data_IF_553448881566
#
_entry.id   IF_553448881566
#
_cell.length_a   1.000
_cell.length_b   1.000
_cell.length_c   1.000
_cell.angle_alpha   90.00
_cell.angle_beta   90.00
_cell.angle_gamma   90.00
#
_symmetry.space_group_name_H-M   'P 1'
#
loop_
_entity.id
_entity.type
_entity.pdbx_description
1 polymer ?
#
# COMPACT_ATOMS: atom_id res chain seq x y z
N UNK A 1 40.95 -13.57 70.48
CA UNK A 1 40.47 -13.04 69.39
C UNK A 1 39.63 -12.75 69.26
N UNK A 2 39.16 -11.21 69.30
CA UNK A 2 39.58 -9.85 69.02
C UNK A 2 39.95 -9.57 67.59
N UNK A 3 39.17 -9.22 66.80
CA UNK A 3 38.56 -7.80 67.32
C UNK A 3 37.58 -7.24 65.96
N UNK A 4 36.18 -7.29 66.24
CA UNK A 4 35.39 -6.25 66.31
C UNK A 4 35.90 -4.96 65.57
N UNK A 5 34.94 -4.61 64.39
CA UNK A 5 34.94 -3.27 63.80
C UNK A 5 33.50 -3.16 63.42
N UNK A 6 32.61 -2.30 64.16
CA UNK A 6 31.44 -1.37 63.97
C UNK A 6 31.56 -0.22 63.35
N UNK A 7 31.13 0.14 62.20
CA UNK A 7 30.57 1.55 62.39
C UNK A 7 29.59 2.08 61.45
N UNK A 8 28.35 2.73 62.64
CA UNK A 8 27.49 3.38 62.04
C UNK A 8 27.61 4.78 61.07
N UNK A 9 26.54 4.97 59.78
CA UNK A 9 26.45 6.01 59.09
C UNK A 9 25.10 5.82 58.71
N UNK A 10 23.78 6.33 59.24
CA UNK A 10 23.76 7.39 59.89
C UNK A 10 22.98 8.09 57.94
N UNK A 11 21.99 7.74 57.60
CA UNK A 11 20.56 8.92 57.53
C UNK A 11 21.06 9.65 55.92
N UNK A 12 20.53 9.30 54.23
CA UNK A 12 20.13 10.20 53.88
C UNK A 12 19.02 9.20 52.65
N UNK A 13 17.80 9.28 52.70
CA UNK A 13 16.82 9.02 51.79
C UNK A 13 16.31 10.22 50.86
N UNK A 14 17.31 10.68 49.74
CA UNK A 14 16.50 11.10 48.54
C UNK A 14 15.71 10.76 47.68
N UNK A 15 14.72 10.68 47.78
CA UNK A 15 13.67 10.66 47.09
C UNK A 15 13.77 11.19 45.85
N UNK A 16 14.44 10.82 44.93
CA UNK A 16 14.80 11.40 43.56
C UNK A 16 12.91 10.84 43.07
N UNK A 17 11.86 11.89 42.71
CA UNK A 17 11.10 11.72 42.33
C UNK A 17 11.35 11.76 40.52
N UNK A 18 11.61 10.35 39.45
CA UNK A 18 11.69 10.20 38.12
C UNK A 18 10.34 10.64 37.85
N UNK A 19 9.89 12.19 37.85
CA UNK A 19 9.21 12.50 36.77
C UNK A 19 9.34 12.37 35.37
N UNK A 20 8.40 11.32 35.03
CA UNK A 20 8.27 10.98 33.60
C UNK A 20 7.67 12.21 32.88
N UNK A 21 8.75 12.33 32.09
CA UNK A 21 8.86 13.42 30.98
C UNK A 21 7.66 12.65 29.89
N UNK A 22 6.29 12.92 29.94
CA UNK A 22 5.66 12.61 28.47
C UNK A 22 5.98 14.46 27.83
N UNK A 23 7.13 13.93 27.01
CA UNK A 23 7.45 13.68 25.45
C UNK A 23 6.22 13.84 24.50
N UNK A 24 6.07 14.08 23.42
CA UNK A 24 5.08 13.81 22.55
C UNK A 24 5.28 13.11 21.55
N UNK A 25 4.76 11.80 21.83
CA UNK A 25 4.67 10.49 21.29
C UNK A 25 3.90 10.95 19.67
N UNK A 26 2.91 11.64 20.21
CA UNK A 26 1.60 12.08 18.76
C UNK A 26 2.49 12.78 18.02
N UNK A 27 3.78 13.46 18.03
CA UNK A 27 4.11 14.49 16.80
C UNK A 27 4.64 13.84 15.71
N UNK A 28 5.25 12.64 16.19
CA UNK A 28 5.86 11.59 15.00
C UNK A 28 5.30 10.68 14.43
N UNK A 29 3.75 10.22 14.93
CA UNK A 29 3.10 9.21 13.93
C UNK A 29 2.34 10.31 13.14
N UNK A 30 1.99 11.78 13.52
CA UNK A 30 1.34 12.74 12.71
C UNK A 30 2.24 12.80 11.28
N UNK A 31 3.18 13.15 11.43
CA UNK A 31 4.55 13.75 10.39
C UNK A 31 4.55 12.63 9.67
N UNK A 32 4.57 11.14 9.98
CA UNK A 32 4.71 10.16 8.78
C UNK A 32 3.57 9.92 7.85
N UNK A 33 2.39 10.10 8.19
CA UNK A 33 0.81 10.25 7.84
C UNK A 33 0.71 11.71 6.66
N UNK A 34 0.97 12.65 7.14
CA UNK A 34 1.56 13.78 6.44
C UNK A 34 2.15 13.79 5.51
N UNK A 35 3.47 12.82 5.25
CA UNK A 35 4.19 13.12 4.20
C UNK A 35 3.66 11.94 3.27
N UNK A 36 3.08 11.18 3.56
CA UNK A 36 2.33 10.14 2.72
C UNK A 36 1.06 10.44 2.10
N UNK A 37 0.60 11.59 2.20
CA UNK A 37 -0.59 11.97 1.47
C UNK A 37 -0.26 13.34 0.30
N UNK A 38 1.06 13.74 0.66
CA UNK A 38 1.69 14.89 -0.69
C UNK A 38 2.40 13.98 -1.63
N UNK A 39 1.95 14.16 -2.60
CA UNK A 39 2.93 14.05 -4.22
C UNK A 39 3.79 14.90 -3.92
N UNK A 40 5.12 14.91 -4.84
CA UNK A 40 5.87 15.88 -5.38
C UNK A 40 6.25 15.24 -6.34
N UNK A 41 7.27 16.42 -7.13
CA UNK A 41 7.49 15.83 -8.41
C UNK A 41 9.09 16.56 -8.55
N UNK A 42 10.04 16.50 -8.98
CA UNK A 42 10.29 14.88 -10.17
C UNK A 42 10.20 13.76 -8.85
N UNK A 43 9.68 12.92 -9.31
CA UNK A 43 9.71 11.17 -8.67
C UNK A 43 10.24 10.29 -9.05
N UNK A 44 11.72 10.18 -8.52
CA UNK A 44 12.30 8.93 -8.96
C UNK A 44 12.05 7.72 -8.02
N UNK A 45 11.81 6.47 -9.01
CA UNK A 45 12.04 5.15 -8.10
C UNK A 45 12.36 3.99 -9.52
N UNK A 46 13.13 3.15 -8.40
CA UNK A 46 13.65 2.38 -9.58
C UNK A 46 12.92 0.97 -9.59
N UNK A 47 12.62 0.55 -10.71
CA UNK A 47 11.70 -0.76 -11.34
C UNK A 47 11.68 -1.82 -10.87
N UNK A 48 11.28 -2.69 -11.13
CA UNK A 48 11.30 -4.04 -11.39
C UNK A 48 12.18 -4.66 -12.18
N UNK A 49 12.72 -4.08 -13.38
CA UNK A 49 14.14 -4.40 -14.04
C UNK A 49 15.35 -3.46 -13.45
N UNK A 50 15.20 -3.02 -12.15
CA UNK A 50 16.38 -2.51 -12.10
C UNK A 50 16.18 -1.16 -12.83
N UNK A 51 15.87 -0.61 -13.46
CA UNK A 51 16.20 0.86 -14.30
C UNK A 51 15.10 2.08 -13.23
N UNK A 52 16.36 2.83 -13.15
CA UNK A 52 15.63 4.01 -12.64
C UNK A 52 15.06 4.95 -13.10
N UNK A 53 13.96 4.99 -13.15
CA UNK A 53 12.43 5.81 -13.79
C UNK A 53 12.61 7.09 -12.94
N UNK A 54 12.76 8.14 -13.76
CA UNK A 54 12.01 9.38 -13.22
C UNK A 54 11.08 10.08 -13.75
N UNK A 55 9.34 10.32 -13.07
CA UNK A 55 8.39 11.14 -13.84
C UNK A 55 9.03 12.29 -13.37
N UNK A 56 8.92 13.50 -14.10
CA UNK A 56 9.69 15.06 -13.66
C UNK A 56 8.43 15.72 -13.14
N UNK A 57 7.21 15.07 -13.79
CA UNK A 57 5.80 15.99 -13.56
C UNK A 57 4.65 15.11 -13.86
N UNK A 58 4.08 15.88 -12.81
CA UNK A 58 2.01 15.03 -12.95
C UNK A 58 1.89 14.31 -13.97
N UNK A 59 1.62 13.29 -13.76
CA UNK A 59 1.25 12.68 -15.54
C UNK A 59 -0.27 12.67 -15.85
N UNK A 60 -0.66 13.22 -16.74
CA UNK A 60 -1.98 14.07 -17.54
C UNK A 60 -2.62 12.45 -18.20
N UNK A 61 -1.69 11.92 -19.14
CA UNK A 61 -2.26 10.96 -19.95
C UNK A 61 -1.35 9.50 -19.09
N UNK A 62 -1.99 8.31 -18.47
CA UNK A 62 -1.30 7.12 -18.01
C UNK A 62 -2.24 5.92 -19.00
N UNK A 63 -1.53 5.30 -18.80
CA UNK A 63 -1.70 4.06 -19.95
C UNK A 63 -1.50 2.25 -19.27
N UNK A 64 -2.33 1.55 -18.64
CA UNK A 64 -2.29 0.84 -18.37
C UNK A 64 -2.47 -0.67 -18.83
N UNK A 65 -1.40 -1.05 -18.10
CA UNK A 65 -1.31 -2.56 -19.09
C UNK A 65 -1.97 -3.78 -19.31
N UNK A 66 -2.36 -4.13 -17.66
CA UNK A 66 -2.80 -5.09 -17.24
C UNK A 66 -4.15 -4.51 -16.40
N UNK A 67 -5.46 -4.99 -16.26
CA UNK A 67 -6.66 -4.52 -15.24
C UNK A 67 -6.42 -4.59 -13.61
N UNK A 68 -5.06 -5.17 -13.30
CA UNK A 68 -4.52 -4.70 -11.87
C UNK A 68 -4.36 -3.06 -11.61
N UNK A 69 -3.52 -2.58 -12.70
CA UNK A 69 -3.28 -1.25 -12.48
C UNK A 69 -4.56 -0.27 -13.19
N UNK A 70 -4.95 -0.67 -13.87
CA UNK A 70 -6.39 0.19 -13.73
C UNK A 70 -7.28 -0.06 -12.79
N UNK A 71 -7.24 -1.09 -12.48
CA UNK A 71 -8.16 -1.30 -10.89
C UNK A 71 -7.71 -0.08 -10.07
N UNK A 72 -6.34 -0.05 -9.66
CA UNK A 72 -5.76 0.64 -8.90
C UNK A 72 -5.71 1.95 -9.05
N UNK A 73 -5.83 2.21 -10.86
CA UNK A 73 -6.16 3.64 -11.19
C UNK A 73 -7.46 4.36 -10.82
N UNK A 74 -8.49 3.38 -11.18
CA UNK A 74 -9.96 3.87 -10.70
C UNK A 74 -9.97 3.84 -9.28
N UNK A 75 -9.59 2.77 -8.37
CA UNK A 75 -9.25 2.98 -6.45
C UNK A 75 -8.54 4.60 -6.27
N UNK A 76 -7.63 4.90 -6.56
CA UNK A 76 -6.88 6.19 -6.34
C UNK A 76 -6.98 7.56 -6.99
N UNK A 77 -8.45 7.24 -7.53
CA UNK A 77 -9.09 8.50 -8.16
C UNK A 77 -8.19 9.05 -9.47
N UNK A 78 -7.40 8.25 -9.87
CA UNK A 78 -6.56 8.52 -11.63
C UNK A 78 -7.52 8.35 -12.77
N UNK A 79 -8.49 7.52 -12.00
CA UNK A 79 -9.16 7.22 -13.74
C UNK A 79 -9.16 7.94 -14.53
N UNK A 80 -9.23 8.96 -14.54
CA UNK A 80 -9.49 10.73 -15.80
C UNK A 80 -8.18 10.77 -16.53
N UNK A 81 -6.78 10.09 -15.82
CA UNK A 81 -5.54 10.26 -16.27
C UNK A 81 -5.34 8.97 -16.85
N UNK A 82 -6.48 7.87 -17.50
CA UNK A 82 -6.04 6.77 -17.97
C UNK A 82 -6.65 6.94 -19.20
N UNK A 83 -5.45 7.06 -20.43
CA UNK A 83 -6.08 7.07 -21.39
C UNK A 83 -6.08 5.99 -22.21
N UNK A 84 -5.44 4.80 -21.95
CA UNK A 84 -4.88 3.37 -22.58
C UNK A 84 -4.99 2.56 -21.05
N UNK A 85 -5.92 1.77 -21.54
CA UNK A 85 -5.82 0.36 -21.21
C UNK A 85 -6.41 -1.07 -21.66
N UNK A 86 -6.00 -2.11 -21.09
CA UNK A 86 -6.12 -3.77 -21.16
C UNK A 86 -7.72 -4.36 -22.22
N UNK A 87 -8.19 -5.05 -22.63
CA UNK A 87 -9.44 -5.09 -22.51
C UNK A 87 -10.21 -6.02 -21.85
N UNK A 88 -8.95 -6.51 -20.48
CA UNK A 88 -9.43 -7.09 -19.51
C UNK A 88 -10.13 -6.14 -18.24
N UNK A 89 -9.73 -4.90 -18.58
CA UNK A 89 -10.40 -4.12 -17.83
C UNK A 89 -11.70 -3.20 -18.16
N UNK A 90 -12.39 -3.50 -18.99
CA UNK A 90 -13.51 -2.85 -19.89
C UNK A 90 -14.78 -2.91 -18.86
N UNK A 91 -14.86 -3.85 -17.69
CA UNK A 91 -15.64 -4.17 -16.67
C UNK A 91 -15.29 -2.87 -15.85
N UNK A 92 -14.60 -2.19 -15.73
CA UNK A 92 -14.41 -1.13 -14.91
C UNK A 92 -15.22 0.48 -15.31
N UNK A 93 -16.02 1.28 -14.88
CA UNK A 93 -17.38 2.13 -14.93
C UNK A 93 -16.41 3.22 -15.88
N UNK A 94 -16.63 3.07 -16.80
CA UNK A 94 -16.69 4.26 -17.91
C UNK A 94 -15.12 4.14 -18.89
N UNK A 95 -14.96 2.65 -18.19
CA UNK A 95 -13.22 2.31 -19.10
C UNK A 95 -13.29 1.97 -20.73
N UNK A 96 -14.74 1.54 -21.43
CA UNK A 96 -14.86 1.92 -22.49
C UNK A 96 -14.80 3.01 -23.32
N UNK A 97 -14.49 4.09 -22.71
CA UNK A 97 -14.33 5.55 -23.57
C UNK A 97 -13.09 5.61 -23.81
N UNK A 98 -12.31 4.32 -23.17
CA UNK A 98 -10.24 4.68 -23.19
C UNK A 98 -9.75 4.05 -24.04
N UNK A 99 -8.87 3.84 -24.71
CA UNK A 99 -8.51 2.97 -26.18
C UNK A 99 -7.98 1.63 -25.52
N UNK A 100 -8.67 0.65 -25.74
CA UNK A 100 -7.80 -0.75 -25.34
C UNK A 100 -6.41 -0.94 -26.25
N UNK A 101 -5.33 -1.22 -25.51
CA UNK A 101 -4.30 -1.30 -25.80
C UNK A 101 -4.13 -2.76 -26.08
N UNK A 102 -4.76 -3.78 -26.30
CA UNK A 102 -4.56 -5.55 -26.24
C UNK A 102 -4.36 -5.55 -27.56
N UNK A 103 -3.21 -6.75 -27.65
CA UNK A 103 -3.21 -7.64 -28.92
C UNK A 103 -4.38 -8.40 -29.02
N UNK A 104 -4.16 -8.98 -30.14
CA UNK A 104 -5.06 -9.84 -30.67
C UNK A 104 -4.89 -11.33 -30.00
N UNK A 105 -5.74 -11.54 -28.78
CA UNK A 105 -5.92 -12.41 -27.72
C UNK A 105 -4.91 -12.12 -26.63
N UNK A 106 -3.97 -12.73 -26.00
CA UNK A 106 -3.29 -12.63 -24.96
C UNK A 106 -2.13 -10.90 -24.81
N UNK A 107 -1.97 -10.74 -23.92
CA UNK A 107 -0.87 -9.58 -24.26
C UNK A 107 -1.00 -7.92 -24.92
N UNK A 108 -0.16 -7.47 -24.70
CA UNK A 108 -0.06 -5.74 -25.17
C UNK A 108 0.23 -5.83 -26.90
N UNK A 109 -0.61 -5.27 -27.60
CA UNK A 109 0.02 -4.17 -28.26
C UNK A 109 0.87 -3.06 -28.26
N UNK A 110 2.09 -2.98 -28.79
CA UNK A 110 2.64 -2.02 -28.42
C UNK A 110 2.44 -0.72 -29.41
N UNK A 111 1.92 -0.47 -30.73
CA UNK A 111 1.81 0.29 -31.80
C UNK A 111 0.72 1.17 -31.00
N UNK A 112 -0.99 0.40 -30.46
CA UNK A 112 -1.76 0.87 -29.57
C UNK A 112 -1.29 1.97 -28.53
N UNK A 113 0.02 1.11 -27.73
CA UNK A 113 0.39 2.03 -26.75
C UNK A 113 1.05 3.32 -26.95
N UNK A 114 1.52 2.96 -27.99
CA UNK A 114 2.76 4.16 -28.65
C UNK A 114 1.48 5.44 -28.97
N UNK A 115 0.26 5.40 -29.55
CA UNK A 115 -0.67 5.61 -30.39
C UNK A 115 -1.31 6.38 -29.18
N UNK A 116 -1.41 5.97 -27.52
CA UNK A 116 -2.14 6.50 -26.89
C UNK A 116 -1.20 7.80 -26.33
N UNK A 117 0.09 8.31 -27.10
CA UNK A 117 0.75 9.34 -26.42
C UNK A 117 0.65 9.52 -25.02
N UNK A 118 1.29 8.34 -24.02
CA UNK A 118 1.25 8.48 -22.98
C UNK A 118 2.31 9.08 -21.90
N UNK A 119 2.22 9.55 -21.21
CA UNK A 119 3.40 10.67 -19.63
C UNK A 119 3.36 9.57 -19.31
N UNK A 120 2.87 8.34 -18.91
CA UNK A 120 3.56 7.32 -17.85
C UNK A 120 2.71 5.61 -18.51
N UNK A 121 3.45 4.55 -18.68
CA UNK A 121 2.99 3.49 -18.55
C UNK A 121 3.70 3.04 -17.39
N UNK A 122 2.31 2.11 -16.82
CA UNK A 122 2.06 1.18 -15.46
C UNK A 122 1.83 -0.19 -16.41
N UNK A 123 2.81 -0.52 -16.04
CA UNK A 123 3.01 -2.58 -16.09
C UNK A 123 3.38 -3.22 -15.02
N UNK A 124 2.33 -3.84 -14.47
CA UNK A 124 2.30 -4.89 -13.93
C UNK A 124 3.39 -6.05 -14.09
N UNK A 125 3.85 -6.79 -13.27
CA UNK A 125 4.63 -8.13 -13.39
C UNK A 125 4.35 -9.06 -14.08
N UNK A 126 3.33 -9.39 -14.32
CA UNK A 126 2.82 -9.97 -15.84
C UNK A 126 3.46 -9.40 -16.94
N UNK A 127 3.96 -7.93 -17.20
CA UNK A 127 4.16 -7.84 -18.27
C UNK A 127 5.80 -8.21 -18.78
N UNK A 128 5.84 -8.68 -19.44
CA UNK A 128 7.34 -8.84 -19.97
C UNK A 128 8.68 -8.25 -19.52
N UNK A 129 9.76 -8.29 -19.52
CA UNK A 129 10.77 -7.41 -19.76
C UNK A 129 11.03 -6.91 -21.52
N UNK A 130 10.88 -7.79 -22.16
CA UNK A 130 11.06 -8.03 -23.38
C UNK A 130 9.44 -6.57 -24.05
N UNK A 131 9.04 -6.87 -23.63
CA UNK A 131 7.31 -5.80 -23.53
C UNK A 131 8.16 -4.16 -23.27
N UNK A 132 8.48 -4.26 -21.96
CA UNK A 132 8.79 -3.08 -21.33
C UNK A 132 9.94 -2.10 -21.78
N UNK A 133 10.72 -2.97 -22.38
CA UNK A 133 11.71 -2.74 -23.01
C UNK A 133 11.56 -2.32 -24.63
N UNK A 134 10.93 -3.00 -24.90
CA UNK A 134 10.33 -2.54 -26.57
C UNK A 134 9.29 -0.93 -26.57
N UNK A 135 8.55 -0.83 -25.30
CA UNK A 135 7.88 0.07 -25.03
C UNK A 135 8.95 1.87 -24.87
N UNK A 136 9.74 0.74 -24.01
CA UNK A 136 11.05 2.10 -24.00
C UNK A 136 12.23 2.60 -24.78
N UNK A 137 12.10 1.59 -25.60
CA UNK A 137 12.99 1.96 -27.18
C UNK A 137 12.21 2.56 -27.94
N UNK A 138 10.80 2.36 -27.65
CA UNK A 138 9.93 3.59 -28.53
C UNK A 138 9.74 5.03 -28.11
N UNK A 139 10.70 5.26 -26.78
CA UNK A 139 10.94 6.88 -26.29
C UNK A 139 9.47 6.82 -25.05
N UNK A 140 8.68 5.65 -24.52
CA UNK A 140 7.98 6.18 -23.47
C UNK A 140 8.86 6.00 -22.05
N UNK A 141 8.12 6.43 -20.98
CA UNK A 141 8.60 6.10 -19.92
C UNK A 141 7.49 5.03 -19.26
N UNK A 142 8.20 4.14 -19.25
CA UNK A 142 7.33 2.64 -18.49
C UNK A 142 7.53 2.45 -17.09
N UNK A 143 7.18 2.20 -16.19
CA UNK A 143 7.09 1.96 -14.90
C UNK A 143 7.05 0.24 -14.47
N UNK A 144 8.03 -0.77 -14.53
CA UNK A 144 7.38 -1.95 -14.10
C UNK A 144 6.87 -2.32 -12.70
N UNK A 145 6.31 -2.62 -12.44
CA UNK A 145 6.19 -3.42 -10.96
C UNK A 145 6.36 -4.43 -10.78
N UNK A 146 6.90 -4.76 -9.52
CA UNK A 146 7.24 -5.99 -8.83
C UNK A 146 6.28 -7.38 -8.45
N UNK A 147 6.33 -8.11 -8.13
CA UNK A 147 5.32 -9.33 -8.42
C UNK A 147 4.63 -8.88 -6.79
N UNK A 148 3.61 -8.55 -6.61
CA UNK A 148 2.54 -8.46 -5.24
C UNK A 148 2.51 -9.81 -4.32
N UNK A 149 2.86 -10.46 -3.85
CA UNK A 149 3.20 -11.45 -2.92
C UNK A 149 2.32 -11.66 -1.65
N UNK A 150 1.94 -10.12 -1.27
CA UNK A 150 0.88 -10.59 0.42
C UNK A 150 0.36 -9.01 0.15
N UNK A 151 -0.38 -8.74 1.41
CA UNK A 151 -1.59 -7.55 1.10
C UNK A 151 -0.63 -6.27 1.27
N UNK A 152 0.48 -6.43 2.30
CA UNK A 152 1.47 -5.36 2.39
C UNK A 152 2.16 -4.41 0.93
N UNK A 153 2.29 -6.14 -0.07
CA UNK A 153 2.93 -5.68 -1.00
C UNK A 153 1.85 -4.94 -2.19
N UNK A 154 0.23 -4.91 -2.18
CA UNK A 154 -0.42 -4.39 -2.40
C UNK A 154 -0.16 -3.07 -2.36
N UNK A 155 -0.41 -2.39 -0.78
CA UNK A 155 -0.23 -1.62 -0.11
C UNK A 155 0.47 -0.43 -0.46
N UNK A 156 1.80 -1.10 -0.61
CA UNK A 156 3.14 -0.73 -1.09
C UNK A 156 3.28 -0.15 -2.87
N UNK A 157 2.96 -0.69 -3.33
CA UNK A 157 2.65 -0.93 -5.05
C UNK A 157 1.27 0.24 -4.84
N UNK A 158 0.36 0.52 -4.54
CA UNK A 158 -0.93 1.30 -4.54
C UNK A 158 -0.32 2.63 -3.99
N UNK A 159 0.51 2.79 -3.07
CA UNK A 159 1.12 3.99 -2.28
C UNK A 159 2.05 4.39 -3.57
N UNK A 160 3.11 3.67 -4.37
CA UNK A 160 3.56 3.80 -5.24
C UNK A 160 3.12 4.18 -6.45
N UNK A 161 2.01 4.07 -6.88
CA UNK A 161 1.28 4.07 -7.84
C UNK A 161 0.58 5.93 -7.91
N UNK A 162 0.54 5.66 -6.40
CA UNK A 162 0.11 7.28 -6.28
C UNK A 162 1.23 8.32 -6.57
N UNK A 163 2.30 7.88 -6.26
CA UNK A 163 3.24 8.70 -6.04
C UNK A 163 3.96 9.39 -7.72
N UNK A 164 4.09 8.01 -8.49
CA UNK A 164 4.18 8.09 -9.36
C UNK A 164 3.18 8.53 -10.66
N UNK A 165 1.53 8.78 -10.10
CA UNK A 165 0.51 9.45 -10.69
C UNK A 165 -0.11 10.88 -10.03
N UNK A 166 0.64 11.07 -8.82
CA UNK A 166 0.16 12.19 -8.59
C UNK A 166 -1.41 12.28 -7.40
N UNK A 167 -1.45 10.65 -7.36
CA UNK A 167 -2.35 10.47 -6.70
C UNK A 167 -2.43 10.17 -5.07
N UNK A 168 -1.58 10.92 -4.52
CA UNK A 168 -1.07 10.41 -2.99
C UNK A 168 -1.94 10.24 -1.63
N UNK A 169 -3.34 11.15 -1.72
CA UNK A 169 -4.36 10.88 -0.63
C UNK A 169 -5.30 10.03 -1.31
N UNK A 170 -5.30 9.60 -2.43
CA UNK A 170 -6.67 8.67 -2.70
C UNK A 170 -5.88 7.34 -2.51
N UNK A 171 -4.55 6.90 -2.95
CA UNK A 171 -3.53 6.16 -2.18
C UNK A 171 -4.07 5.84 -1.14
N UNK A 172 -3.50 6.95 -0.25
CA UNK A 172 -3.26 6.83 1.70
C UNK A 172 -5.10 5.66 1.81
N UNK A 173 -5.82 6.83 1.20
CA UNK A 173 -7.12 6.24 1.34
C UNK A 173 -7.69 5.14 0.92
N UNK A 174 -7.31 4.75 0.12
CA UNK A 174 -7.42 3.26 -0.49
C UNK A 174 -6.66 1.95 0.22
N UNK A 175 -5.46 2.34 0.58
CA UNK A 175 -4.98 1.62 1.76
C UNK A 175 -5.58 1.38 3.14
N UNK A 176 -5.90 2.54 3.87
CA UNK A 176 -6.66 2.27 4.93
C UNK A 176 -7.93 1.74 4.55
N UNK A 177 -8.81 2.00 3.81
CA UNK A 177 -9.81 1.15 3.33
C UNK A 177 -9.76 -0.12 3.15
N UNK A 178 -8.52 -0.66 2.54
CA UNK A 178 -8.39 -1.90 1.92
C UNK A 178 -7.59 -2.54 3.83
N UNK A 179 -6.83 -2.17 4.51
CA UNK A 179 -6.30 -2.46 5.72
C UNK A 179 -7.27 -2.78 6.99
N UNK A 180 -8.63 -2.08 6.98
CA UNK A 180 -9.73 -2.25 7.99
C UNK A 180 -10.67 -3.13 7.67
N UNK A 181 -10.54 -3.30 6.80
CA UNK A 181 -11.30 -4.68 5.94
C UNK A 181 -10.81 -5.64 6.31
N UNK A 182 -9.23 -5.39 6.15
CA UNK A 182 -8.19 -6.97 6.31
C UNK A 182 -8.37 -7.13 7.87
N UNK A 183 -8.70 -6.71 8.66
CA UNK A 183 -8.39 -6.09 10.28
C UNK A 183 -9.33 -6.48 10.69
N UNK A 184 -10.87 -6.34 10.24
CA UNK A 184 -11.80 -6.92 10.71
C UNK A 184 -12.04 -8.15 10.36
N UNK A 185 -11.68 -8.57 9.19
CA UNK A 185 -11.89 -10.43 8.84
C UNK A 185 -11.22 -11.26 9.71
N UNK A 186 -9.77 -10.67 9.71
CA UNK A 186 -8.76 -10.95 10.80
C UNK A 186 -9.51 -11.38 12.35
N UNK A 187 -9.68 -10.46 12.45
CA UNK A 187 -10.57 -10.11 14.06
C UNK A 187 -11.67 -11.22 14.54
N UNK A 188 -12.67 -11.44 13.04
CA UNK A 188 -13.47 -11.80 13.16
C UNK A 188 -13.54 -13.46 12.80
N UNK A 189 -12.33 -13.72 12.64
CA UNK A 189 -11.79 -15.19 12.35
C UNK A 189 -11.02 -15.71 13.43
N UNK A 190 -10.43 -15.07 14.54
CA UNK A 190 -9.69 -15.18 15.34
C UNK A 190 -10.13 -16.46 16.34
N UNK A 191 -9.52 -17.40 16.18
CA UNK A 191 -9.57 -18.74 16.96
C UNK A 191 -10.27 -19.56 16.30
N UNK A 192 -10.88 -19.22 15.25
CA UNK A 192 -11.85 -19.76 14.85
C UNK A 192 -10.82 -20.91 13.48
N UNK A 193 -11.24 -22.52 13.46
CA UNK A 193 -10.76 -23.39 12.62
C UNK A 193 -10.69 -22.93 11.22
N UNK A 194 -9.58 -23.16 10.63
CA UNK A 194 -9.25 -22.91 9.16
C UNK A 194 -9.50 -23.43 7.92
N UNK A 195 -11.16 -23.67 7.73
CA UNK A 195 -10.38 -24.75 6.60
C UNK A 195 -9.86 -24.79 5.47
N UNK A 196 -9.08 -26.07 5.14
CA UNK A 196 -8.12 -26.05 4.41
C UNK A 196 -9.17 -26.08 3.27
N UNK A 197 -8.69 -25.01 2.31
CA UNK A 197 -8.89 -24.19 0.66
C UNK A 197 -7.71 -24.32 0.10
N UNK A 198 -8.38 -24.59 -1.19
CA UNK A 198 -7.95 -24.89 -2.98
C UNK A 198 -7.68 -24.09 -3.72
N UNK A 199 -7.20 -22.87 -4.56
CA UNK A 199 -7.77 -22.02 -5.68
C UNK A 199 -7.36 -22.54 -6.93
N UNK A 200 -8.32 -23.27 -7.92
CA UNK A 200 -7.73 -24.01 -8.91
C UNK A 200 -7.82 -22.37 -9.97
N UNK A 201 -6.90 -22.89 -10.74
CA UNK A 201 -6.45 -21.51 -12.05
C UNK A 201 -7.05 -21.77 -13.62
N UNK A 202 -6.78 -23.72 -13.20
CA UNK A 202 -7.29 -24.64 -14.30
C UNK A 202 -5.84 -25.15 -14.98
N UNK A 203 -6.07 -26.36 -15.83
CA UNK A 203 -5.15 -26.40 -16.43
C UNK A 203 -3.68 -27.21 -15.66
N UNK A 204 -4.38 -27.75 -14.35
CA UNK A 204 -3.63 -28.31 -12.89
C UNK A 204 -2.71 -26.98 -12.42
N UNK A 205 -2.96 -25.61 -12.89
CA UNK A 205 -2.35 -25.01 -11.90
C UNK A 205 -3.04 -24.70 -10.62
N UNK A 206 -2.44 -24.08 -9.58
CA UNK A 206 -3.37 -23.36 -8.08
C UNK A 206 -2.28 -22.36 -7.77
N UNK A 207 -3.00 -21.70 -6.91
CA UNK A 207 -2.60 -20.80 -6.09
C UNK A 207 -1.71 -21.00 -5.41
N UNK A 208 -0.15 -21.38 -4.91
CA UNK A 208 0.39 -21.43 -3.70
C UNK A 208 0.80 -20.48 -2.96
N UNK A 209 1.92 -20.33 -2.38
CA UNK A 209 2.77 -19.95 -1.47
C UNK A 209 3.00 -18.45 -1.78
N UNK A 210 3.42 -17.43 -1.27
CA UNK A 210 4.18 -16.48 -1.84
C UNK A 210 3.01 -15.55 -2.73
N UNK A 211 1.80 -16.29 -2.85
CA UNK A 211 1.23 -15.14 -3.84
C UNK A 211 0.14 -14.41 -2.47
N UNK A 212 -0.28 -12.82 -3.36
CA UNK A 212 -1.43 -12.37 -2.66
C UNK A 212 -2.66 -13.03 -2.65
N UNK A 213 -2.75 -14.09 -3.22
CA UNK A 213 -4.29 -15.11 -3.24
C UNK A 213 -4.36 -15.81 -2.01
N UNK A 214 -2.77 -16.58 -1.49
CA UNK A 214 -2.84 -17.28 0.16
C UNK A 214 -2.76 -16.01 0.48
N UNK A 215 -2.05 -15.03 0.71
CA UNK A 215 -2.09 -13.66 1.51
C UNK A 215 -3.96 -13.25 1.95
N UNK A 216 -4.89 -13.46 1.14
CA UNK A 216 -5.90 -13.45 1.36
C UNK A 216 -6.77 -14.29 1.78
N UNK A 217 -6.71 -16.10 1.72
CA UNK A 217 -7.12 -16.56 2.13
C UNK A 217 -6.82 -16.56 3.37
N UNK A 218 -5.50 -16.43 3.55
CA UNK A 218 -4.83 -16.81 5.21
C UNK A 218 -5.84 -15.36 6.10
N UNK A 219 -5.85 -14.38 5.46
CA UNK A 219 -6.40 -13.49 6.35
C UNK A 219 -7.79 -13.17 6.25
N UNK A 220 -8.73 -14.14 5.51
CA UNK A 220 -9.85 -14.43 6.13
C UNK A 220 -10.07 -16.11 6.60
N UNK A 221 -9.10 -16.45 7.11
CA UNK A 221 -9.48 -17.70 8.03
C UNK A 221 -9.12 -18.52 7.34
N UNK A 222 -8.87 -19.59 6.14
CA UNK A 222 -8.60 -20.50 5.78
C UNK A 222 -7.39 -20.79 5.74
N UNK A 223 -6.87 -21.71 5.25
CA UNK A 223 -5.34 -22.27 5.08
C UNK A 223 -5.75 -23.03 3.53
N UNK A 224 -4.28 -23.05 2.80
CA UNK A 224 -3.89 -23.13 1.48
C UNK A 224 -3.60 -24.04 2.07
N UNK A 225 -4.24 -25.33 1.16
CA UNK A 225 -3.73 -26.47 1.06
C UNK A 225 -1.94 -26.59 0.17
N UNK A 226 -2.36 -25.98 -0.52
CA UNK A 226 -0.87 -25.69 -1.17
C UNK A 226 0.48 -25.74 -0.74
N UNK A 227 0.31 -24.90 0.58
CA UNK A 227 1.23 -24.70 1.65
C UNK A 227 1.96 -25.78 2.56
N UNK A 228 0.92 -26.85 2.55
CA UNK A 228 1.97 -28.21 2.80
C UNK A 228 2.59 -28.63 1.75
N UNK A 229 2.72 -28.37 0.71
CA UNK A 229 3.65 -29.02 0.05
C UNK A 229 4.93 -28.04 -0.41
N UNK A 230 5.15 -26.90 0.29
CA UNK A 230 5.94 -25.62 0.15
C UNK A 230 5.82 -25.04 -1.06
N UNK A 231 5.11 -25.15 -1.77
CA UNK A 231 5.08 -24.79 -3.38
C UNK A 231 4.68 -23.25 -3.46
N UNK A 232 5.07 -22.31 -3.93
CA UNK A 232 5.22 -20.56 -4.01
C UNK A 232 4.96 -20.49 -5.07
N UNK A 233 4.14 -19.59 -5.66
CA UNK A 233 3.54 -19.06 -6.67
C UNK A 233 2.32 -19.63 -7.50
N UNK A 234 2.42 -19.83 -8.60
CA UNK A 234 1.42 -20.98 -9.54
C UNK A 234 2.05 -22.16 -9.54
N UNK A 235 1.98 -22.78 -9.08
CA UNK A 235 2.85 -24.48 -9.41
C UNK A 235 1.50 -25.31 -10.22
N UNK A 236 1.98 -26.05 -10.83
CA UNK A 236 1.00 -27.30 -11.34
C UNK A 236 1.09 -28.35 -10.18
N UNK A 237 -0.33 -29.14 -9.78
CA UNK A 237 -0.29 -30.07 -8.98
C UNK A 237 -0.96 -30.89 -9.79
N UNK A 238 -0.38 -32.17 -9.46
CA UNK A 238 -1.37 -33.84 -10.19
C UNK A 238 -2.34 -33.97 -9.02
N UNK A 239 -2.86 -34.73 -10.27
CA UNK A 239 -4.74 -34.94 -9.70
C UNK A 239 -4.14 -35.88 -8.25
N UNK A 240 -3.20 -36.70 -8.10
CA UNK A 240 -3.20 -37.29 -6.74
C UNK A 240 -2.65 -36.22 -5.94
N UNK A 241 -2.20 -35.31 -6.26
CA UNK A 241 -1.42 -33.92 -4.73
C UNK A 241 -2.53 -33.49 -4.66
N UNK A 242 -3.77 -33.08 -5.61
CA UNK A 242 -4.83 -32.50 -5.11
C UNK A 242 -5.55 -33.41 -4.38
N UNK A 243 -6.17 -34.58 -4.77
CA UNK A 243 -6.29 -35.76 -3.74
C UNK A 243 -6.25 -35.37 -2.12
N UNK A 244 -4.26 -35.90 -2.44
CA UNK A 244 -3.77 -36.26 -0.98
C UNK A 244 -4.09 -34.60 0.26
N UNK A 245 -4.08 -33.73 -0.88
CA UNK A 245 -3.89 -32.05 -0.34
C UNK A 245 -5.48 -32.09 0.78
N UNK A 246 -6.28 -33.11 0.22
CA UNK A 246 -7.48 -33.01 1.38
C UNK A 246 -8.29 -31.77 1.44
N UNK A 247 -8.51 -30.80 0.19
CA UNK A 247 -9.26 -29.33 0.18
C UNK A 247 -10.99 -29.68 0.59
N UNK A 248 -11.10 -28.68 1.82
CA UNK A 248 -12.55 -28.85 2.47
C UNK A 248 -13.22 -27.77 1.89
N UNK A 249 -12.87 -27.22 0.86
CA UNK A 249 -13.22 -25.98 0.26
C UNK A 249 -12.61 -25.78 -1.16
N UNK A 250 -12.98 -26.07 -2.12
CA UNK A 250 -12.78 -25.01 -3.25
C UNK A 250 -13.07 -23.48 -3.85
N UNK A 251 -12.20 -22.78 -3.82
CA UNK A 251 -12.33 -21.18 -4.21
C UNK A 251 -12.95 -21.33 -6.35
N UNK A 252 -13.98 -20.66 -6.09
CA UNK A 252 -14.58 -20.62 -7.58
C UNK A 252 -14.43 -19.25 -8.03
N UNK A 253 -13.73 -18.40 -9.63
CA UNK A 253 -14.12 -17.64 -9.89
C UNK A 253 -14.88 -17.28 -10.78
N UNK A 254 -15.93 -17.92 -11.14
CA UNK A 254 -16.52 -17.89 -12.15
C UNK A 254 -18.28 -18.21 -12.22
N UNK A 255 -19.51 -17.80 -11.86
CA UNK A 255 -20.82 -18.24 -11.47
C UNK A 255 -20.87 -19.64 -12.58
N UNK A 256 -21.13 -20.79 -11.76
CA UNK A 256 -21.41 -21.80 -11.94
C UNK A 256 -20.22 -22.65 -12.13
N UNK A 257 -18.80 -22.12 -11.25
CA UNK A 257 -17.66 -22.54 -11.42
C UNK A 257 -17.96 -24.03 -10.31
N UNK A 258 -18.80 -24.28 -9.58
CA UNK A 258 -18.76 -25.29 -8.42
C UNK A 258 -19.12 -26.44 -9.38
N UNK A 259 -19.26 -26.81 -10.49
CA UNK A 259 -19.29 -28.34 -11.69
C UNK A 259 -17.70 -28.76 -11.28
N UNK A 260 -16.81 -27.41 -10.77
CA UNK A 260 -15.62 -28.58 -10.96
C UNK A 260 -15.31 -29.27 -10.02
N UNK A 261 -16.86 -29.46 -8.73
CA UNK A 261 -16.42 -30.46 -8.18
C UNK A 261 -17.08 -31.95 -8.23
N UNK A 262 -17.64 -31.93 -9.85
CA UNK A 262 -17.82 -33.34 -10.56
C UNK A 262 -17.25 -33.31 -11.38
N UNK A 263 -15.56 -33.48 -11.30
CA UNK A 263 -14.85 -33.58 -12.09
C UNK A 263 -13.87 -33.78 -11.06
N UNK A 264 -12.83 -35.39 -11.36
CA UNK A 264 -11.43 -35.30 -10.99
C UNK A 264 -10.31 -34.37 -11.45
N UNK A 265 -9.71 -33.75 -10.26
CA UNK A 265 -9.29 -34.42 -8.96
C UNK A 265 -10.22 -33.93 -8.25
N UNK A 266 -11.21 -33.01 -7.96
CA UNK A 266 -12.02 -32.14 -7.75
C UNK A 266 -12.94 -33.31 -6.62
N UNK A 267 -13.87 -34.21 -7.31
CA UNK A 267 -14.74 -34.97 -7.13
C UNK A 267 -14.24 -35.66 -5.87
N UNK A 268 -13.32 -35.91 -6.07
CA UNK A 268 -12.07 -37.33 -5.08
C UNK A 268 -12.02 -36.40 -3.93
N UNK A 269 -12.46 -35.28 -3.48
CA UNK A 269 -11.91 -34.14 -2.22
C UNK A 269 -13.19 -34.25 -0.85
N UNK A 270 -12.79 -33.66 0.35
CA UNK A 270 -13.77 -33.60 1.23
C UNK A 270 -14.38 -32.10 0.32
N UNK A 271 -14.17 -31.55 -0.07
CA UNK A 271 -14.82 -30.15 -0.77
C UNK A 271 -16.36 -31.02 -1.55
N UNK A 272 -16.19 -32.04 -2.46
CA UNK A 272 -16.88 -32.42 -3.39
C UNK A 272 -17.95 -33.50 -2.44
N UNK A 273 -17.26 -33.75 -1.57
CA UNK A 273 -18.15 -34.70 -0.14
C UNK A 273 -19.11 -34.05 0.45
N UNK A 274 -18.99 -32.88 0.43
CA UNK A 274 -19.71 -31.42 1.64
C UNK A 274 -20.32 -30.45 0.53
N UNK A 275 -20.08 -30.97 -0.93
CA UNK A 275 -20.59 -29.94 -2.08
C UNK A 275 -20.07 -28.18 -1.34
N UNK A 276 -18.68 -27.84 -1.06
CA UNK A 276 -18.35 -26.74 -0.47
C UNK A 276 -17.38 -26.08 -1.41
N UNK A 277 -18.05 -25.11 -1.94
CA UNK A 277 -17.61 -23.82 -2.97
C UNK A 277 -17.60 -22.61 -2.52
N UNK A 278 -16.51 -21.92 -2.29
CA UNK A 278 -17.00 -20.77 -2.33
C UNK A 278 -16.51 -19.81 -3.16
N UNK A 279 -17.79 -18.99 -3.86
CA UNK A 279 -17.32 -18.22 -5.08
C UNK A 279 -16.41 -16.46 -4.68
N UNK A 280 -15.81 -16.43 -5.85
CA UNK A 280 -15.48 -14.87 -5.50
C UNK A 280 -15.17 -14.32 -6.67
N UNK A 281 -15.49 -13.01 -7.14
CA UNK A 281 -15.50 -12.79 -8.17
C UNK A 281 -14.48 -12.36 -8.81
N UNK A 282 -14.19 -13.19 -10.10
CA UNK A 282 -12.35 -13.50 -11.14
C UNK A 282 -11.71 -11.73 -10.78
N UNK A 283 -12.71 -10.91 -11.25
CA UNK A 283 -11.76 -9.49 -11.44
C UNK A 283 -11.59 -9.03 -9.85
N UNK A 284 -11.90 -9.38 -8.46
CA UNK A 284 -11.39 -9.95 -7.55
C UNK A 284 -10.54 -10.47 -6.78
N UNK A 285 -10.50 -11.84 -7.64
CA UNK A 285 -9.68 -12.64 -7.03
C UNK A 285 -8.16 -12.87 -7.45
N UNK A 286 -8.68 -12.42 -9.11
CA UNK A 286 -7.12 -12.37 -9.66
C UNK A 286 -6.37 -11.08 -9.71
N UNK A 287 -6.55 -10.06 -9.24
CA UNK A 287 -6.12 -8.55 -9.68
C UNK A 287 -5.67 -8.16 -7.91
N UNK A 288 -4.23 -7.98 -8.09
CA UNK A 288 -3.38 -7.63 -7.11
C UNK A 288 -3.81 -6.14 -6.77
N UNK A 289 -4.78 -5.47 -6.25
CA UNK A 289 -5.15 -4.43 -6.04
C UNK A 289 -6.11 -4.18 -4.54
N UNK A 290 -6.41 -2.61 -4.29
CA UNK A 290 -7.12 -2.29 -2.84
C UNK A 290 -8.35 -3.20 -2.95
N UNK A 291 -9.49 -2.77 -4.06
CA UNK A 291 -10.57 -3.57 -3.70
C UNK A 291 -10.91 -5.03 -4.08
N UNK A 292 -9.62 -5.83 -4.89
CA UNK A 292 -9.85 -7.52 -5.09
C UNK A 292 -9.65 -7.83 -3.86
N UNK A 293 -8.55 -7.22 -2.82
CA UNK A 293 -8.74 -7.62 -1.46
C UNK A 293 -9.53 -7.67 -0.55
N UNK A 294 -10.15 -6.09 -0.21
CA UNK A 294 -11.49 -5.77 0.14
C UNK A 294 -12.61 -6.97 0.01
N UNK A 295 -12.85 -7.30 -1.63
CA UNK A 295 -14.07 -7.71 -1.26
C UNK A 295 -13.76 -9.52 -1.63
N UNK A 296 -12.27 -9.73 -2.28
CA UNK A 296 -12.35 -10.88 -1.86
C UNK A 296 -12.62 -11.96 -0.56
N UNK A 297 -11.60 -11.22 0.61
CA UNK A 297 -11.26 -11.29 1.95
C UNK A 297 -13.00 -11.22 2.76
N UNK A 298 -13.95 -10.04 2.49
CA UNK A 298 -14.92 -10.63 2.63
C UNK A 298 -16.05 -11.95 1.89
N UNK A 299 -16.12 -11.56 1.07
CA UNK A 299 -15.93 -13.25 0.31
C UNK A 299 -16.09 -14.14 0.97
N UNK A 300 -14.77 -14.34 1.47
CA UNK A 300 -13.86 -15.58 1.43
C UNK A 300 -14.24 -15.77 3.31
N UNK A 301 -14.68 -15.04 3.72
CA UNK A 301 -14.24 -14.88 5.53
C UNK A 301 -15.91 -15.10 5.42
N UNK A 302 -17.01 -14.66 4.65
CA UNK A 302 -18.63 -15.19 4.52
C UNK A 302 -18.68 -16.78 4.13
N UNK A 303 -17.82 -16.78 3.32
CA UNK A 303 -17.69 -18.23 2.76
C UNK A 303 -17.13 -19.38 3.57
N UNK A 304 -16.52 -19.14 4.28
CA UNK A 304 -15.36 -19.91 5.27
C UNK A 304 -15.99 -19.46 6.84
N UNK A 305 -16.32 -18.41 7.41
CA UNK A 305 -16.77 -18.78 8.64
C UNK A 305 -18.07 -17.88 9.03
N UNK A 306 -19.69 -18.21 8.16
CA UNK A 306 -20.86 -17.59 8.29
C UNK A 306 -21.39 -16.65 9.30
N UNK A 307 -20.91 -17.35 10.50
CA UNK A 307 -21.24 -16.77 11.78
C UNK A 307 -20.16 -16.08 12.36
N UNK A 308 -18.77 -15.68 12.08
CA UNK A 308 -17.89 -15.01 12.42
C UNK A 308 -17.86 -13.30 11.17
N UNK A 309 -18.39 -13.88 10.02
CA UNK A 309 -18.56 -12.51 9.45
C UNK A 309 -19.89 -11.72 9.76
N UNK A 310 -20.97 -12.67 9.84
CA UNK A 310 -22.17 -11.41 10.54
C UNK A 310 -21.49 -10.44 11.66
N UNK A 311 -21.01 -10.56 12.79
CA UNK A 311 -20.34 -9.74 13.58
C UNK A 311 -19.32 -8.91 13.45
N UNK A 312 -19.04 -9.19 12.17
CA UNK A 312 -17.61 -8.38 11.08
C UNK A 312 -17.77 -6.91 11.09
N UNK A 313 -16.82 -5.96 11.65
CA UNK A 313 -17.31 -4.74 11.08
C UNK A 313 -16.20 -4.62 9.96
N UNK A 314 -16.95 -4.65 8.67
CA UNK A 314 -16.44 -4.14 7.57
C UNK A 314 -17.04 -2.96 6.88
N UNK A 315 -16.07 -2.12 6.72
CA UNK A 315 -16.43 -0.86 6.11
C UNK A 315 -16.07 -0.23 5.14
N UNK A 316 -17.33 0.51 4.88
CA UNK A 316 -17.51 1.25 3.31
C UNK A 316 -16.24 2.28 2.90
N UNK A 317 -15.81 2.03 2.15
CA UNK A 317 -14.74 3.26 1.12
C UNK A 317 -15.11 4.66 1.53
N UNK A 318 -16.43 5.10 1.54
CA UNK A 318 -17.42 6.15 2.38
C UNK A 318 -16.97 6.56 3.59
N UNK A 319 -17.09 5.50 4.40
CA UNK A 319 -16.79 5.70 5.81
C UNK A 319 -15.37 5.85 6.22
N UNK A 320 -14.52 5.19 5.50
CA UNK A 320 -13.08 5.70 5.40
C UNK A 320 -13.13 7.03 5.31
N UNK A 321 -13.45 7.36 4.42
CA UNK A 321 -12.62 8.73 3.99
C UNK A 321 -13.22 9.60 4.79
N UNK A 322 -14.90 9.70 5.15
CA UNK A 322 -15.24 10.44 6.16
C UNK A 322 -14.46 10.49 7.80
N UNK A 323 -14.10 9.43 7.94
CA UNK A 323 -13.11 9.56 8.99
C UNK A 323 -11.74 9.90 8.66
N UNK A 324 -10.89 10.17 8.12
CA UNK A 324 -9.99 10.67 7.38
C UNK A 324 -9.81 12.42 7.45
N UNK A 325 -11.30 12.53 6.57
CA UNK A 325 -11.56 14.22 6.76
C UNK A 325 -11.53 14.71 8.32
N UNK A 326 -12.13 14.29 9.39
CA UNK A 326 -12.32 14.51 10.81
C UNK A 326 -10.83 14.25 11.58
N UNK A 327 -10.15 13.75 11.23
CA UNK A 327 -8.65 13.61 11.65
C UNK A 327 -7.68 14.28 11.56
N UNK A 328 -8.29 16.14 10.49
CA UNK A 328 -7.63 16.92 9.93
C UNK A 328 -7.25 17.66 11.28
N UNK A 329 -6.34 18.29 11.73
CA UNK A 329 -6.26 19.23 13.25
C UNK A 329 -6.65 20.56 12.60
N UNK A 330 -8.27 21.03 13.12
CA UNK A 330 -8.46 22.44 12.65
C UNK A 330 -8.14 22.92 13.33
N UNK A 331 -7.50 24.17 12.59
CA UNK A 331 -6.40 25.34 12.47
C UNK A 331 -7.11 26.33 12.79
N UNK A 332 -7.09 26.50 14.59
CA UNK A 332 -8.01 27.23 15.32
C UNK A 332 -7.36 28.41 14.37
N UNK A 333 -8.47 29.81 13.79
CA UNK A 333 -8.37 30.35 13.24
C UNK A 333 -8.39 31.55 14.53
N UNK A 334 -7.52 31.68 15.54
CA UNK A 334 -7.74 32.99 16.04
C UNK A 334 -8.26 34.38 15.76
N UNK A 335 -9.06 34.86 15.46
CA UNK A 335 -9.73 35.92 15.26
C UNK A 335 -8.88 37.06 16.21
N UNK A 336 -8.19 37.50 15.36
CA UNK A 336 -7.39 39.04 16.18
C UNK A 336 -8.72 39.81 15.98
N UNK A 337 -9.34 40.23 17.19
CA UNK A 337 -10.36 41.50 17.05
C UNK A 337 -9.50 42.53 16.97
N UNK A 338 -9.10 42.99 16.02
CA UNK A 338 -8.93 44.72 15.88
C UNK A 338 -10.07 45.64 16.27
N UNK A 339 -9.98 46.13 17.72
CA UNK A 339 -11.00 47.63 18.03
C UNK A 339 -10.88 48.52 16.57
N UNK A 340 -12.02 49.21 16.32
CA UNK A 340 -12.56 50.11 15.31
C UNK A 340 -11.14 51.59 16.23
N UNK A 341 -11.38 52.44 14.94
CA UNK A 341 -10.58 54.02 15.85
C UNK A 341 -11.20 55.04 16.30
N UNK A 342 -10.59 55.13 17.56
CA UNK A 342 -11.10 56.46 17.63
C UNK A 342 -10.69 57.82 17.52
N UNK A 343 -11.55 58.68 16.91
CA UNK A 343 -11.02 60.36 16.43
C UNK A 343 -10.83 61.17 17.31
N UNK A 344 -9.62 61.81 17.92
CA UNK A 344 -9.38 63.10 18.23
C UNK A 344 -8.17 63.87 17.99
N UNK A 345 -8.60 65.04 17.86
CA UNK A 345 -7.75 65.98 17.33
C UNK A 345 -6.73 66.81 17.86
N UNK A 346 -5.70 67.65 17.02
CA UNK A 346 -4.40 67.75 17.57
C UNK A 346 -4.58 68.74 18.55
N UNK A 347 -3.10 68.86 19.35
CA UNK A 347 -2.48 70.08 20.36
C UNK A 347 -0.96 69.83 19.73
N UNK A 348 -0.57 71.13 19.41
CA UNK A 348 0.38 71.43 19.18
C UNK A 348 1.39 71.93 20.65
N UNK A 349 2.95 71.51 20.39
CA UNK A 349 3.66 72.04 21.42
C UNK A 349 5.04 71.32 20.80
N UNK A 350 6.28 72.01 21.10
CA UNK A 350 7.44 72.42 20.47
C UNK A 350 8.89 71.23 20.81
N UNK A 351 10.27 71.11 20.06
CA UNK A 351 10.72 70.02 20.25
C UNK A 351 11.64 70.23 21.46
N UNK A 352 12.35 69.21 21.71
CA UNK A 352 14.07 69.04 22.23
C UNK A 352 14.94 67.52 21.48
N UNK A 353 15.61 68.42 20.77
CA UNK A 353 17.33 67.27 20.55
C UNK A 353 17.79 66.47 21.96
N UNK A 354 17.95 65.90 21.76
CA UNK A 354 19.28 64.96 22.15
C UNK A 354 19.99 64.11 21.19
N UNK A 355 21.28 64.26 20.51
CA UNK A 355 22.20 63.81 20.42
C UNK A 355 22.63 62.22 21.20
N UNK A 356 22.79 60.91 19.62
CA UNK A 356 23.75 60.43 19.49
C UNK A 356 24.69 59.63 20.27
N UNK A 357 25.38 58.74 20.26
CA UNK A 357 25.31 57.26 19.59
C UNK A 357 26.49 55.96 20.40
N UNK A 358 26.35 54.75 19.57
CA UNK A 358 26.89 53.75 20.54
C UNK A 358 27.71 52.66 19.73
N UNK A 359 28.41 52.26 19.01
CA UNK A 359 29.30 51.36 18.27
C UNK A 359 29.39 49.77 19.15
N UNK A 360 29.78 48.69 18.31
CA UNK A 360 30.63 47.75 18.74
C UNK A 360 29.83 46.82 18.90
N UNK A 361 30.57 45.39 19.02
CA UNK A 361 32.20 44.97 18.68
C UNK A 361 31.85 43.60 17.57
N UNK A 362 33.16 43.16 17.23
CA UNK A 362 33.22 42.23 16.21
C UNK A 362 33.62 40.64 16.91
N UNK A 363 33.09 39.93 16.74
CA UNK A 363 34.02 38.29 17.19
C UNK A 363 34.46 37.57 16.19
N UNK A 364 35.27 37.60 15.13
CA UNK A 364 35.84 36.35 14.69
C UNK A 364 36.58 35.23 15.35
N UNK A 365 36.66 34.09 15.14
CA UNK A 365 37.71 32.75 15.26
C UNK A 365 37.63 31.74 14.37
N UNK A 366 39.09 31.81 13.77
CA UNK A 366 39.09 30.72 13.11
C UNK A 366 39.72 29.92 13.91
N UNK A 367 40.09 28.79 13.87
CA UNK A 367 41.04 27.52 13.95
C UNK A 367 41.12 26.30 12.64
N UNK A 368 42.19 26.50 12.16
CA UNK A 368 42.56 25.62 11.45
C UNK A 368 43.90 24.74 11.99
N UNK A 369 44.08 23.33 11.97
CA UNK A 369 45.30 23.19 12.49
C UNK A 369 45.36 21.54 10.89
N UNK A 370 46.00 21.50 10.33
CA UNK A 370 46.58 20.46 9.70
C UNK A 370 48.00 20.51 9.95
N UNK A 371 47.97 18.96 9.66
CA UNK A 371 49.69 18.54 9.80
C UNK A 371 49.25 17.32 8.78
N UNK A 372 50.28 17.03 7.83
CA UNK A 372 50.75 16.00 6.87
C UNK A 372 51.68 15.03 7.11
N UNK A 373 51.94 13.88 6.28
CA UNK A 373 52.43 13.07 5.97
C UNK A 373 52.84 12.15 6.97
N UNK A 374 53.54 11.15 6.84
CA UNK A 374 53.95 10.65 5.27
C UNK A 374 53.88 8.66 5.37
N UNK A 375 53.80 7.91 4.00
CA UNK A 375 54.21 6.86 4.19
C UNK A 375 54.99 5.59 4.40
N UNK A 376 54.76 4.63 4.50
CA UNK A 376 55.15 3.67 3.40
C UNK A 376 55.13 2.31 4.05
N UNK A 377 53.69 1.42 2.88
CA UNK A 377 54.50 0.59 2.42
C UNK A 377 55.15 -1.10 2.50
N UNK A 378 54.12 -2.31 1.76
CA UNK A 378 54.89 -3.28 1.77
C UNK A 378 54.95 -4.16 3.00
N UNK A 379 53.85 -5.57 3.08
CA UNK A 379 53.99 -6.90 2.16
C UNK A 379 52.71 -7.24 2.22
#
# INVERSE_FOLDING_TARGET
MRTTRAMLIALLVTLSVVGAGLGPATAAASASVQEQTQCSFPFTATDATGTEITVDERPERVTTLNPSAAQTMWEIGGREQVVGLSQFALYLDGAESRQNVSAAGFGVNNEKVVGTDPDLVLAPNSISNETVLALRDAGLTVFRFESATSIEAIEAKTTLTGQLTGNCAGAAEANAWMTQNVDAAQTAVEGAERPRVIYPLGGGFVAGDETFIDAMITASGGSNVVADFGLAGYPELSDEEVIESGPEVVLISTPGGAAILDSEPYASTPAAENNRTVYVERNYLNQPAPRSVVYAVGNMTAGFHPDAYGGAQFVTRAEVAASMETDEPTETTQTTTTPAPVDDTPATAEPTDATSPGFGVAAAVLALVATTLLATRRR
#
